data_IF_782702921179
#
_entry.id   IF_782702921179
#
_cell.length_a   1.000
_cell.length_b   1.000
_cell.length_c   1.000
_cell.angle_alpha   90.00
_cell.angle_beta   90.00
_cell.angle_gamma   90.00
#
_symmetry.space_group_name_H-M   'P 1'
#
loop_
_entity.id
_entity.type
_entity.pdbx_description
1 polymer ?
#
# COMPACT_ATOMS: atom_id res chain seq x y z
N UNK A 1 -4.62 -7.72 4.24
CA UNK A 1 -5.05 -8.59 6.23
C UNK A 1 -4.64 -7.52 6.77
N UNK A 2 -5.90 -7.90 7.45
CA UNK A 2 -6.59 -6.81 8.56
C UNK A 2 -6.09 -6.85 9.85
N UNK A 3 -5.42 -5.91 9.83
CA UNK A 3 -4.09 -5.56 11.23
C UNK A 3 -4.82 -4.95 12.28
N UNK A 4 -5.89 -4.64 12.40
CA UNK A 4 -6.67 -3.93 13.55
C UNK A 4 -6.63 -4.84 14.64
N UNK A 5 -6.46 -4.06 16.44
CA UNK A 5 -6.62 -4.84 17.30
C UNK A 5 -7.82 -5.96 16.77
N UNK A 6 -8.14 -7.29 17.38
CA UNK A 6 -9.10 -8.40 16.99
C UNK A 6 -9.66 -7.27 18.67
N UNK A 7 -11.12 -6.83 18.12
CA UNK A 7 -12.17 -5.95 19.23
C UNK A 7 -12.62 -6.80 19.74
N UNK A 8 -12.36 -7.11 21.16
CA UNK A 8 -12.99 -7.96 22.24
C UNK A 8 -12.94 -9.15 22.48
N UNK A 9 -12.23 -10.20 22.02
CA UNK A 9 -12.07 -11.46 21.67
C UNK A 9 -10.83 -11.50 23.11
N UNK A 10 -11.38 -12.77 23.72
CA UNK A 10 -10.16 -12.80 24.74
C UNK A 10 -8.96 -13.64 23.55
N UNK A 11 -7.76 -13.11 24.39
CA UNK A 11 -6.44 -13.74 23.34
C UNK A 11 -6.23 -15.48 23.34
N UNK A 12 -6.75 -16.05 24.21
CA UNK A 12 -6.70 -17.47 24.39
C UNK A 12 -7.73 -18.25 23.38
N UNK A 13 -8.50 -17.42 22.88
CA UNK A 13 -9.40 -18.15 21.68
C UNK A 13 -8.56 -17.87 20.64
N UNK A 14 -7.83 -17.07 20.12
CA UNK A 14 -7.47 -16.62 18.90
C UNK A 14 -6.48 -17.85 18.33
N UNK A 15 -6.79 -17.99 16.62
CA UNK A 15 -5.92 -18.72 16.18
C UNK A 15 -4.21 -18.35 16.20
N UNK A 16 -3.31 -19.09 15.12
CA UNK A 16 -2.40 -19.19 15.06
C UNK A 16 -2.25 -17.77 14.57
N UNK A 17 -2.65 -17.74 13.48
CA UNK A 17 -2.40 -16.52 12.15
C UNK A 17 -3.11 -14.92 13.27
N UNK A 18 -4.35 -15.09 13.91
CA UNK A 18 -4.42 -14.31 14.84
C UNK A 18 -3.39 -13.53 16.06
N UNK A 19 -2.77 -14.76 16.67
CA UNK A 19 -1.92 -14.83 17.72
C UNK A 19 -0.49 -13.87 16.75
N UNK A 20 -0.50 -13.99 15.73
CA UNK A 20 0.45 -14.05 15.30
C UNK A 20 0.44 -12.35 14.51
N UNK A 21 -0.70 -12.04 14.21
CA UNK A 21 -1.31 -10.69 13.77
C UNK A 21 -1.01 -9.91 15.50
N UNK A 22 -1.33 -10.48 16.63
CA UNK A 22 -1.36 -9.66 17.15
C UNK A 22 0.43 -9.23 18.24
N UNK A 23 0.79 -10.63 17.66
CA UNK A 23 2.58 -9.86 18.12
C UNK A 23 3.39 -8.92 17.77
N UNK A 24 2.54 -9.12 15.66
CA UNK A 24 2.86 -7.93 14.91
C UNK A 24 2.68 -6.63 15.09
N UNK A 25 1.49 -6.66 15.34
CA UNK A 25 0.65 -5.67 16.35
C UNK A 25 1.10 -4.61 17.19
N UNK A 26 1.32 -5.16 18.27
CA UNK A 26 2.12 -4.97 19.55
C UNK A 26 3.51 -4.57 19.41
N UNK A 27 4.70 -4.90 18.66
CA UNK A 27 5.72 -4.84 18.02
C UNK A 27 6.19 -3.71 16.94
N UNK A 28 4.27 -3.12 16.65
CA UNK A 28 4.80 -1.89 15.58
C UNK A 28 4.04 -0.91 16.77
N UNK A 29 3.52 -0.60 17.95
CA UNK A 29 3.05 -0.24 18.57
C UNK A 29 4.00 0.44 19.54
N UNK A 30 4.87 -0.44 19.94
CA UNK A 30 5.95 -0.44 20.98
C UNK A 30 6.89 0.28 20.39
N UNK A 31 7.53 0.30 18.92
CA UNK A 31 8.31 0.84 18.40
C UNK A 31 7.78 2.20 18.08
N UNK A 32 6.77 2.33 17.73
CA UNK A 32 6.04 3.90 17.39
C UNK A 32 6.04 4.38 18.68
N UNK A 33 5.41 4.04 19.47
CA UNK A 33 5.65 4.82 21.41
C UNK A 33 7.12 4.96 21.55
N UNK A 34 7.83 4.46 21.55
CA UNK A 34 9.59 4.17 21.74
C UNK A 34 10.24 5.57 20.88
N UNK A 35 9.82 5.73 19.91
CA UNK A 35 10.13 6.75 18.51
C UNK A 35 9.53 8.26 19.24
N UNK A 36 8.00 8.08 19.61
CA UNK A 36 7.29 8.98 19.93
C UNK A 36 7.77 9.86 21.28
N UNK A 37 8.40 8.92 22.09
CA UNK A 37 9.21 9.50 23.50
C UNK A 37 10.38 9.91 22.63
N UNK A 38 10.77 9.94 21.97
CA UNK A 38 11.58 10.71 21.39
C UNK A 38 11.72 11.74 20.57
N UNK A 39 9.96 12.06 20.45
CA UNK A 39 9.74 13.41 19.81
C UNK A 39 10.49 12.89 18.31
N UNK A 40 10.37 11.80 17.60
CA UNK A 40 10.48 11.42 16.42
C UNK A 40 9.23 11.64 15.56
N UNK A 41 9.08 11.34 13.99
CA UNK A 41 8.28 11.54 13.47
C UNK A 41 7.68 9.69 13.06
N UNK A 42 7.04 8.72 13.04
CA UNK A 42 6.76 7.67 12.59
C UNK A 42 6.27 7.69 11.06
N UNK A 43 6.93 6.68 10.01
CA UNK A 43 6.39 6.69 9.06
C UNK A 43 6.24 4.88 8.61
N UNK A 44 5.15 4.33 7.77
CA UNK A 44 4.88 2.99 8.00
C UNK A 44 5.36 3.52 5.86
N UNK A 45 5.94 2.09 5.54
CA UNK A 45 5.84 2.08 4.09
C UNK A 45 5.94 0.77 4.09
N UNK A 46 4.53 0.13 3.52
CA UNK A 46 4.28 -0.88 3.21
C UNK A 46 4.43 -1.95 1.74
N UNK A 47 4.99 -2.86 2.00
CA UNK A 47 5.74 -3.03 0.42
C UNK A 47 4.88 -4.71 0.19
N UNK A 48 3.84 -4.49 -1.12
CA UNK A 48 3.09 -5.55 -1.33
C UNK A 48 3.48 -5.62 -3.09
N UNK A 49 2.71 -6.88 -3.53
CA UNK A 49 2.66 -6.84 -4.91
C UNK A 49 1.58 -7.50 -5.02
N UNK A 50 0.58 -7.55 -6.16
CA UNK A 50 -0.67 -7.75 -7.00
C UNK A 50 -0.58 -9.50 -7.29
N UNK A 51 -2.29 -9.94 -7.81
CA UNK A 51 -1.98 -11.09 -8.32
C UNK A 51 -1.97 -10.89 -9.61
N UNK A 52 -2.90 -10.09 -9.73
CA UNK A 52 -3.05 -8.92 -11.62
C UNK A 52 -1.65 -8.81 -12.34
N UNK A 53 -1.25 -9.15 -13.53
CA UNK A 53 -0.46 -8.19 -14.40
C UNK A 53 -0.16 -7.27 -14.18
N UNK A 54 0.31 -5.85 -14.62
CA UNK A 54 0.03 -4.63 -14.67
C UNK A 54 0.63 -3.41 -14.48
N UNK A 55 0.74 -2.46 -14.24
CA UNK A 55 1.23 -1.36 -13.73
C UNK A 55 1.29 -1.18 -11.82
N UNK A 56 2.63 -1.10 -11.39
CA UNK A 56 3.05 -0.85 -10.21
C UNK A 56 2.01 0.39 -9.02
N UNK A 57 1.53 0.62 -8.45
CA UNK A 57 0.83 1.70 -7.65
C UNK A 57 1.04 2.14 -6.20
N UNK A 58 0.85 3.55 -5.75
CA UNK A 58 0.93 3.83 -4.56
C UNK A 58 -0.61 3.81 -3.81
N UNK A 59 -0.86 3.43 -2.65
CA UNK A 59 -2.46 3.70 -1.90
C UNK A 59 -1.95 3.99 -0.66
N UNK A 60 -2.73 4.80 -0.39
CA UNK A 60 -2.32 6.24 0.53
C UNK A 60 -3.70 6.60 1.21
N UNK A 61 -4.01 6.30 2.72
CA UNK A 61 -5.28 6.89 3.56
C UNK A 61 -4.97 8.58 2.83
N UNK A 62 -6.26 9.44 3.75
CA UNK A 62 -6.39 10.53 3.51
C UNK A 62 -5.49 11.29 4.40
N UNK A 63 -4.69 11.46 4.24
CA UNK A 63 -3.63 12.27 5.12
C UNK A 63 -2.66 13.60 4.03
N UNK A 64 -2.71 14.52 4.39
CA UNK A 64 -1.59 15.36 3.58
C UNK A 64 -0.31 14.64 3.41
N UNK A 65 0.40 14.77 4.65
CA UNK A 65 1.66 14.09 4.65
C UNK A 65 2.15 12.62 3.79
N UNK A 66 1.21 11.77 4.07
CA UNK A 66 0.91 10.22 3.09
C UNK A 66 1.05 10.44 1.59
N UNK A 67 -0.08 11.44 0.96
CA UNK A 67 -0.04 12.21 -0.13
C UNK A 67 1.49 12.84 -0.96
N UNK A 68 1.80 13.13 0.04
CA UNK A 68 3.04 13.90 0.05
C UNK A 68 4.14 12.76 -0.49
N UNK A 69 4.47 11.78 0.54
CA UNK A 69 5.40 10.69 0.55
C UNK A 69 4.85 9.74 -0.76
N UNK A 70 3.65 9.91 -0.85
CA UNK A 70 3.47 8.83 -2.40
C UNK A 70 3.62 9.39 -3.77
N UNK A 71 3.20 10.82 -3.43
CA UNK A 71 3.74 11.52 -4.77
C UNK A 71 5.38 11.68 -4.96
N UNK A 72 6.11 11.68 -3.88
CA UNK A 72 7.25 11.72 -4.68
C UNK A 72 7.94 10.55 -4.70
N UNK A 73 7.29 9.67 -4.02
CA UNK A 73 7.85 7.46 -4.71
C UNK A 73 7.32 7.59 -6.55
N UNK A 74 6.39 8.50 -6.73
CA UNK A 74 6.21 9.06 -8.52
C UNK A 74 5.76 7.64 -8.89
N UNK A 75 5.08 6.51 -8.01
CA UNK A 75 3.81 5.64 -8.96
C UNK A 75 2.69 6.54 -9.24
N UNK A 76 1.49 5.85 -9.89
CA UNK A 76 0.10 6.20 -10.07
C UNK A 76 -0.50 6.10 -8.49
N UNK A 77 -1.30 6.85 -8.09
CA UNK A 77 -1.24 7.00 -6.47
C UNK A 77 -3.36 6.73 -6.47
N UNK A 78 -3.41 5.58 -5.72
CA UNK A 78 -5.02 5.05 -5.62
C UNK A 78 -5.18 5.50 -4.77
N UNK A 79 -6.79 6.45 -4.38
CA UNK A 79 -7.14 7.44 -3.32
C UNK A 79 -8.57 6.44 -2.82
N UNK A 80 -9.18 5.83 -2.07
CA UNK A 80 -10.16 5.33 -1.67
C UNK A 80 -10.23 3.81 -1.54
N UNK A 81 -9.04 3.13 -1.86
CA UNK A 81 -9.00 1.81 -1.71
C UNK A 81 -9.14 1.32 -0.32
N UNK A 82 -8.52 2.22 0.71
CA UNK A 82 -7.78 2.00 2.34
C UNK A 82 -9.40 2.25 2.81
N UNK A 83 -10.50 2.55 2.21
CA UNK A 83 -11.77 2.59 2.67
C UNK A 83 -12.83 1.99 2.59
N UNK A 84 -12.16 1.10 1.53
CA UNK A 84 -12.68 -0.37 1.19
C UNK A 84 -12.37 -1.55 1.59
N UNK A 85 -11.30 -1.61 2.40
CA UNK A 85 -10.71 -2.61 3.54
C UNK A 85 -11.20 -2.45 4.52
N UNK A 86 -11.63 -3.41 5.24
CA UNK A 86 -12.14 -3.64 6.30
C UNK A 86 -10.60 -3.35 7.57
N UNK A 87 -10.19 -2.18 8.50
CA UNK A 87 -9.49 -2.36 9.50
C UNK A 87 -7.94 -2.03 9.06
N UNK A 88 -7.24 -1.90 7.87
CA UNK A 88 -6.08 -1.36 7.38
C UNK A 88 -5.04 -0.56 8.43
N UNK A 89 -3.60 -1.34 8.38
CA UNK A 89 -2.94 -0.53 9.32
C UNK A 89 -2.32 0.51 9.06
N UNK A 90 -2.85 0.68 7.74
CA UNK A 90 -2.35 2.31 7.37
C UNK A 90 -3.48 3.38 7.76
N UNK A 91 -4.43 3.09 7.85
CA UNK A 91 -5.81 3.95 8.20
C UNK A 91 -5.50 4.17 9.65
N UNK A 92 -5.50 3.31 10.17
CA UNK A 92 -5.20 3.33 11.98
C UNK A 92 -3.89 4.34 12.39
N UNK A 93 -2.45 3.84 11.46
CA UNK A 93 -1.87 4.92 12.19
C UNK A 93 -1.75 6.12 11.62
N UNK A 94 -2.48 6.64 9.94
CA UNK A 94 -2.67 7.60 10.13
C UNK A 94 -3.64 8.61 11.12
N UNK A 95 -4.54 7.40 11.60
CA UNK A 95 -5.77 8.35 13.02
C UNK A 95 -4.80 8.73 14.10
N UNK A 96 -3.64 8.08 14.43
CA UNK A 96 -2.75 8.33 15.68
C UNK A 96 -1.72 9.23 14.66
N UNK A 97 -2.12 10.11 13.73
CA UNK A 97 -0.95 11.01 13.31
C UNK A 97 0.05 10.79 12.66
N UNK A 98 0.28 9.39 12.28
CA UNK A 98 1.74 8.85 12.17
C UNK A 98 1.29 9.30 10.42
N UNK A 99 2.39 8.86 9.60
CA UNK A 99 2.37 8.43 8.32
C UNK A 99 2.43 7.45 7.57
N UNK A 100 1.79 7.13 6.61
CA UNK A 100 1.55 5.57 6.34
C UNK A 100 1.54 5.75 4.42
N UNK A 101 2.20 4.43 3.79
CA UNK A 101 1.60 4.07 2.38
C UNK A 101 1.96 2.85 1.94
N UNK A 102 1.69 2.69 1.27
CA UNK A 102 1.83 1.29 0.27
C UNK A 102 2.26 1.28 -0.91
N UNK A 103 2.85 0.78 -0.97
CA UNK A 103 3.92 0.40 -2.15
C UNK A 103 3.49 -0.92 -3.05
N UNK A 104 2.61 -1.36 -4.12
CA UNK A 104 2.32 -2.47 -4.95
C UNK A 104 3.30 -2.38 -6.04
N UNK A 105 4.32 -2.93 -6.08
CA UNK A 105 5.02 -3.27 -7.09
C UNK A 105 5.17 -4.26 -8.06
N UNK A 106 3.93 -4.31 -8.01
CA UNK A 106 3.46 -5.17 -9.38
C UNK A 106 3.07 -6.55 -9.36
N UNK A 107 3.11 -7.67 -10.13
CA UNK A 107 2.23 -8.82 -10.09
C UNK A 107 3.40 -9.51 -9.35
N UNK A 108 3.36 -10.87 -8.44
CA UNK A 108 3.87 -11.33 -7.25
C UNK A 108 5.25 -12.10 -8.28
N UNK A 109 5.48 -13.01 -9.18
CA UNK A 109 6.38 -13.78 -9.78
C UNK A 109 6.78 -12.38 -10.60
N UNK A 110 6.61 -11.45 -11.10
CA UNK A 110 7.66 -10.68 -11.75
C UNK A 110 8.97 -10.10 -11.41
N UNK A 111 9.82 -10.87 -11.91
CA UNK A 111 11.13 -10.21 -11.70
C UNK A 111 11.11 -8.53 -11.36
N UNK A 112 10.60 -7.41 -11.81
CA UNK A 112 10.30 -6.22 -11.45
C UNK A 112 10.42 -6.03 -10.40
N UNK A 113 9.25 -6.41 -10.06
CA UNK A 113 8.08 -6.15 -8.67
C UNK A 113 8.93 -6.13 -7.51
N UNK A 114 10.02 -6.86 -7.01
CA UNK A 114 11.05 -6.62 -6.42
C UNK A 114 11.96 -5.55 -6.44
N UNK A 115 12.26 -5.05 -8.24
CA UNK A 115 13.13 -3.89 -8.30
C UNK A 115 12.12 -2.51 -7.89
N UNK A 116 11.30 -2.38 -8.13
CA UNK A 116 10.16 -1.34 -8.16
C UNK A 116 9.71 -1.44 -6.42
N UNK A 117 9.63 -1.99 -5.77
CA UNK A 117 9.35 -1.65 -4.09
C UNK A 117 10.41 -1.63 -4.02
N UNK A 118 12.24 -2.06 -3.70
CA UNK A 118 13.32 -1.30 -3.79
C UNK A 118 13.66 0.01 -4.11
N UNK A 119 13.31 0.40 -5.00
CA UNK A 119 13.40 1.77 -5.48
C UNK A 119 12.22 2.54 -5.21
N UNK A 120 11.31 2.41 -5.04
CA UNK A 120 9.94 2.91 -4.46
C UNK A 120 10.97 3.57 -2.81
N UNK A 121 11.71 2.08 -2.10
CA UNK A 121 11.79 2.36 -0.69
C UNK A 121 12.74 3.49 -0.49
N UNK A 122 14.00 3.39 -1.72
CA UNK A 122 14.92 4.27 -1.58
C UNK A 122 14.38 5.73 -2.01
N UNK A 123 13.35 5.87 -2.62
CA UNK A 123 12.77 7.22 -2.70
C UNK A 123 11.94 7.58 -1.39
N UNK A 124 11.19 6.43 -0.97
CA UNK A 124 10.76 6.81 0.77
C UNK A 124 11.46 7.10 1.90
N UNK A 125 13.05 6.72 1.63
CA UNK A 125 13.95 6.70 2.60
C UNK A 125 14.94 8.25 2.14
N UNK A 126 14.54 8.65 1.67
CA UNK A 126 15.05 9.96 0.95
C UNK A 126 14.18 11.21 1.52
N UNK A 127 12.76 10.86 0.84
CA UNK A 127 11.53 11.81 1.32
C UNK A 127 11.52 12.23 2.67
N UNK A 128 11.59 10.77 3.86
CA UNK A 128 11.95 10.95 4.80
C UNK A 128 13.06 11.77 5.60
N UNK A 129 14.26 11.88 4.94
CA UNK A 129 15.33 12.04 5.43
C UNK A 129 16.53 11.75 5.79
N UNK A 130 16.49 9.74 5.90
CA UNK A 130 17.13 9.10 6.27
C UNK A 130 18.60 8.63 4.80
N UNK A 131 18.50 9.11 3.52
CA UNK A 131 19.38 9.28 2.73
C UNK A 131 19.55 10.88 2.25
N UNK A 132 20.26 11.44 2.05
CA UNK A 132 20.50 12.24 0.79
C UNK A 132 19.69 12.72 -0.06
N UNK A 133 19.27 13.70 -0.38
CA UNK A 133 17.79 13.97 -1.86
C UNK A 133 19.09 13.24 -2.46
N UNK A 134 20.43 13.73 -3.01
CA UNK A 134 21.26 13.57 -4.52
C UNK A 134 21.66 12.30 -3.98
N UNK A 135 21.31 11.46 -3.72
CA UNK A 135 22.11 9.86 -3.47
C UNK A 135 21.57 9.48 -4.64
N UNK A 136 23.19 8.52 -5.59
CA UNK A 136 22.98 8.10 -6.70
C UNK A 136 21.80 6.97 -7.00
N UNK A 137 21.40 6.30 -6.26
CA UNK A 137 20.18 5.08 -5.99
C UNK A 137 18.94 5.82 -5.87
N UNK A 138 19.05 6.79 -5.30
CA UNK A 138 17.41 7.14 -5.06
C UNK A 138 17.23 8.18 -6.55
N UNK A 139 18.15 8.97 -7.21
CA UNK A 139 17.79 9.55 -8.49
C UNK A 139 18.02 8.80 -9.53
N UNK A 140 18.47 7.34 -9.66
CA UNK A 140 18.37 6.68 -10.36
C UNK A 140 16.51 5.62 -10.07
N UNK A 141 16.35 5.21 -8.76
CA UNK A 141 15.34 5.28 -8.55
C UNK A 141 14.28 5.80 -8.95
N UNK A 142 14.23 7.28 -8.96
CA UNK A 142 13.18 8.82 -9.32
C UNK A 142 12.62 7.93 -10.76
N UNK A 143 13.88 7.83 -11.66
CA UNK A 143 14.02 7.53 -13.17
C UNK A 143 12.80 6.82 -13.31
N UNK A 144 13.33 5.35 -12.88
CA UNK A 144 12.83 4.26 -13.35
C UNK A 144 11.22 4.24 -12.76
N UNK A 145 11.07 4.59 -11.65
CA UNK A 145 9.71 5.10 -10.88
C UNK A 145 8.55 5.69 -12.39
N UNK A 146 9.12 6.60 -12.66
CA UNK A 146 8.46 7.74 -13.43
C UNK A 146 8.04 6.89 -14.39
N UNK A 147 9.08 5.99 -15.36
CA UNK A 147 8.89 5.16 -16.52
C UNK A 147 8.16 4.17 -16.43
N UNK A 148 8.10 3.64 -15.13
CA UNK A 148 7.15 2.48 -14.96
C UNK A 148 5.44 2.89 -15.63
N UNK A 149 4.98 4.30 -14.96
CA UNK A 149 3.38 3.80 -15.17
C UNK A 149 3.34 5.19 -16.21
N UNK A 150 3.91 6.06 -17.70
CA UNK A 150 3.78 6.43 -18.30
C UNK A 150 2.53 6.57 -19.02
N UNK A 151 1.63 5.64 -19.20
CA UNK A 151 0.61 5.37 -19.84
C UNK A 151 -0.81 5.31 -18.46
N UNK A 152 -0.38 5.80 -17.30
CA UNK A 152 -1.64 5.78 -16.05
C UNK A 152 -1.51 7.09 -15.67
N UNK A 153 -2.77 7.54 -15.27
CA UNK A 153 -2.95 8.54 -15.00
C UNK A 153 -2.10 8.81 -13.63
N UNK A 154 -1.43 9.62 -13.27
CA UNK A 154 -0.73 9.80 -11.78
C UNK A 154 -1.73 9.63 -10.48
N UNK A 155 -2.65 10.12 -10.64
CA UNK A 155 -4.14 9.86 -9.30
C UNK A 155 -5.18 8.93 -10.34
N UNK A 156 -5.79 8.08 -9.07
CA UNK A 156 -6.59 7.35 -9.75
C UNK A 156 -7.98 7.57 -8.04
N UNK A 157 -8.98 7.35 -8.30
CA UNK A 157 -9.99 7.55 -7.35
C UNK A 157 -11.04 5.94 -7.64
N UNK A 158 -10.90 5.24 -6.53
CA UNK A 158 -11.68 4.15 -6.59
C UNK A 158 -13.24 4.27 -6.62
N UNK A 159 -14.23 4.28 -7.32
CA UNK A 159 -15.56 4.73 -7.47
C UNK A 159 -16.25 3.76 -7.42
N UNK A 160 -16.20 2.30 -7.53
CA UNK A 160 -16.55 1.35 -7.38
C UNK A 160 -15.73 0.05 -6.93
N UNK A 161 -16.34 -0.98 -5.84
CA UNK A 161 -15.71 -2.04 -5.96
C UNK A 161 -16.73 -3.32 -5.59
N UNK A 162 -17.16 -4.25 -6.12
CA UNK A 162 -17.47 -5.12 -6.27
C UNK A 162 -17.47 -6.34 -5.32
N UNK A 163 -17.82 -6.80 -4.50
CA UNK A 163 -17.76 -7.68 -3.14
C UNK A 163 -18.35 -8.37 -3.49
N UNK A 164 -17.63 -9.90 -3.67
CA UNK A 164 -18.30 -11.57 -4.08
C UNK A 164 -18.51 -11.98 -3.05
N UNK A 165 -19.83 -12.01 -2.76
CA UNK A 165 -20.24 -13.12 -2.00
C UNK A 165 -20.20 -14.48 -2.29
N UNK A 166 -19.66 -15.43 -1.16
CA UNK A 166 -19.48 -17.00 -1.66
C UNK A 166 -20.91 -17.35 -3.00
N UNK A 167 -21.89 -17.25 -2.49
CA UNK A 167 -22.73 -18.00 -3.13
C UNK A 167 -23.36 -17.56 -4.45
N UNK A 168 -22.45 -16.53 -4.59
CA UNK A 168 -23.03 -16.17 -6.19
C UNK A 168 -22.78 -16.69 -7.29
N UNK A 169 -21.61 -17.03 -6.61
CA UNK A 169 -20.66 -18.07 -8.28
C UNK A 169 -20.02 -17.16 -9.07
N UNK A 170 -19.69 -15.78 -8.63
CA UNK A 170 -19.17 -14.62 -9.36
C UNK A 170 -17.71 -15.67 -9.73
N UNK A 171 -17.00 -15.14 -11.08
CA UNK A 171 -16.14 -15.58 -12.05
C UNK A 171 -15.44 -14.35 -12.27
N UNK A 172 -14.37 -13.53 -12.78
CA UNK A 172 -14.13 -13.09 -13.42
C UNK A 172 -13.71 -13.46 -14.73
N UNK A 173 -13.86 -13.28 -15.78
CA UNK A 173 -13.25 -13.43 -16.90
C UNK A 173 -11.74 -12.76 -17.13
N UNK A 174 -11.12 -13.94 -17.59
CA UNK A 174 -9.81 -13.37 -17.56
C UNK A 174 -8.93 -12.80 -18.46
N UNK A 175 -8.04 -12.48 -18.31
CA UNK A 175 -7.13 -11.23 -19.40
C UNK A 175 -7.48 -10.01 -18.71
N UNK A 176 -7.55 -9.48 -17.85
CA UNK A 176 -7.50 -8.67 -17.02
C UNK A 176 -6.30 -8.24 -16.30
N UNK A 177 -6.11 -7.12 -16.38
CA UNK A 177 -4.35 -6.20 -16.14
C UNK A 177 -4.52 -5.48 -15.23
N UNK A 178 -3.83 -4.88 -13.95
CA UNK A 178 -4.10 -3.35 -13.74
C UNK A 178 -4.06 -2.38 -14.68
N UNK A 179 -4.93 -1.06 -13.73
CA UNK A 179 -5.39 0.04 -14.95
C UNK A 179 -5.69 -0.25 -16.41
N UNK A 180 -6.20 -1.36 -16.34
CA UNK A 180 -6.64 -1.99 -17.99
C UNK A 180 -8.15 -1.12 -18.44
N UNK A 181 -7.98 0.06 -19.72
CA UNK A 181 -9.61 0.73 -19.51
C UNK A 181 -10.79 -0.18 -20.01
N UNK A 182 -11.73 0.03 -19.44
CA UNK A 182 -12.88 -0.52 -19.80
C UNK A 182 -14.26 0.14 -19.93
N UNK A 183 -14.96 -0.53 -21.49
CA UNK A 183 -16.27 0.46 -21.63
C UNK A 183 -17.30 0.12 -21.26
N UNK A 184 -17.75 0.92 -21.70
CA UNK A 184 -19.44 1.12 -21.27
C UNK A 184 -20.01 0.01 -21.56
N UNK A 185 -20.64 -1.11 -20.44
CA UNK A 185 -21.48 -2.46 -21.18
C UNK A 185 -20.43 -3.16 -21.82
N UNK A 186 -19.11 -3.38 -21.13
CA UNK A 186 -17.97 -4.29 -20.81
C UNK A 186 -18.67 -5.35 -19.87
N UNK A 187 -18.57 -6.46 -20.76
CA UNK A 187 -18.47 -7.49 -19.41
C UNK A 187 -17.24 -8.17 -18.60
N UNK A 188 -17.68 -7.87 -17.43
CA UNK A 188 -16.13 -8.35 -16.56
C UNK A 188 -16.25 -9.84 -15.91
N UNK A 189 -17.23 -10.30 -15.65
CA UNK A 189 -17.10 -11.84 -15.18
C UNK A 189 -18.73 -12.47 -15.32
#
# INVERSE_FOLDING_TARGET
ENLQPLGGRAPEDDTSDERELRALFSTIEAERDAARAKAQRVVLIDLHSTSADGGAFSVVPDSIPSRRLARDIGLPVILGLEERIEGPLLTWLVSQGDTATVIEGGQHDAPRTQEVLRDGLWVALSHVGVLPEHDERVDRARVLMRSSCDDVPGVLDLVYAHVIDGETGFQMDSGWSNFMPVALGQRLA
#
